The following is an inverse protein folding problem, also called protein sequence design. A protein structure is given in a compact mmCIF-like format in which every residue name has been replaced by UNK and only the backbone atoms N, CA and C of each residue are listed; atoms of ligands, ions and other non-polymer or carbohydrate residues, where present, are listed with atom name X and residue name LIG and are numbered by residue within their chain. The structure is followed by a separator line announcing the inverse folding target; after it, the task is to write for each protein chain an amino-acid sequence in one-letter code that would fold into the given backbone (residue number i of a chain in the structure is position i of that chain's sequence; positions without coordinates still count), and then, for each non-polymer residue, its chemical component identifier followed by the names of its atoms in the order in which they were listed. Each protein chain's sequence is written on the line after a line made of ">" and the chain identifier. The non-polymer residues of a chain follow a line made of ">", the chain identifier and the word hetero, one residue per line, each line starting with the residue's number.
data_IF_413402671440
#
_entry.id   IF_413402671440
#
_cell.length_a   1.000
_cell.length_b   1.000
_cell.length_c   1.000
_cell.angle_alpha   90.00
_cell.angle_beta   90.00
_cell.angle_gamma   90.00
#
_symmetry.space_group_name_H-M   'P 1'
#
loop_
_entity.id
_entity.type
_entity.pdbx_description
1 polymer ?
#
# COMPACT_ATOMS: atom_id res chain seq x y z
N UNK A 1 -12.91 5.67 6.36
CA UNK A 1 -12.43 6.66 6.17
C UNK A 1 -10.54 6.18 5.78
N UNK A 2 -10.03 5.32 6.90
CA UNK A 2 -8.79 5.11 7.07
C UNK A 2 -8.69 3.85 6.29
N UNK A 3 -9.45 3.00 6.13
CA UNK A 3 -10.08 1.60 5.72
C UNK A 3 -9.47 1.91 4.18
N UNK A 4 -9.82 2.77 3.55
CA UNK A 4 -10.03 3.32 2.13
C UNK A 4 -8.82 3.81 1.76
N UNK A 5 -7.81 4.38 2.66
CA UNK A 5 -6.60 5.53 2.45
C UNK A 5 -5.33 4.09 2.72
N UNK A 6 -5.43 2.61 3.71
CA UNK A 6 -4.15 2.18 3.54
C UNK A 6 -4.75 1.06 2.42
N UNK A 7 -6.01 0.80 1.79
CA UNK A 7 -6.24 -0.11 0.90
C UNK A 7 -5.81 0.46 -0.50
N UNK A 8 -5.43 1.98 -0.60
CA UNK A 8 -4.88 2.87 -2.11
C UNK A 8 -3.61 2.52 -1.80
N UNK A 9 -3.10 2.73 -0.43
CA UNK A 9 -1.90 2.56 -0.35
C UNK A 9 -1.31 1.43 -0.49
N UNK A 10 -1.46 -0.02 -0.21
CA UNK A 10 -1.35 -1.38 -0.30
C UNK A 10 -1.60 -1.74 -1.83
N UNK A 11 -2.28 -0.88 -2.76
CA UNK A 11 -2.30 -1.38 -4.03
C UNK A 11 -1.56 -0.44 -5.16
N UNK A 12 -1.10 0.66 -4.07
CA UNK A 12 -0.01 1.12 -5.17
C UNK A 12 1.38 0.66 -4.35
N UNK A 13 1.57 0.23 -4.01
CA UNK A 13 2.71 -0.55 -3.11
C UNK A 13 2.97 -2.01 -3.95
N UNK A 14 1.47 -2.51 -4.14
CA UNK A 14 1.56 -4.10 -4.68
C UNK A 14 2.26 -3.60 -5.97
N UNK A 15 1.80 -2.72 -7.07
CA UNK A 15 1.94 -2.10 -8.89
C UNK A 15 3.45 -2.04 -8.29
N UNK A 16 3.86 -1.28 -7.49
CA UNK A 16 5.43 -1.16 -6.98
C UNK A 16 6.02 -1.83 -7.40
N UNK A 17 6.31 -2.70 -5.80
CA UNK A 17 6.80 -4.52 -6.25
C UNK A 17 6.47 -5.24 -7.31
N UNK A 18 5.30 -5.39 -7.91
CA UNK A 18 5.05 -5.65 -9.21
C UNK A 18 6.19 -5.49 -10.74
N UNK A 19 5.79 -3.74 -10.53
CA UNK A 19 6.74 -3.05 -11.67
C UNK A 19 8.26 -3.56 -11.25
N UNK A 20 8.47 -4.07 -9.98
CA UNK A 20 10.03 -3.60 -9.77
C UNK A 20 10.52 -5.43 -10.09
N UNK A 21 9.67 -6.53 -9.86
CA UNK A 21 10.12 -7.48 -9.40
C UNK A 21 9.61 -8.43 -11.32
N UNK A 22 9.43 -7.15 -11.69
CA UNK A 22 8.86 -8.08 -13.55
C UNK A 22 9.72 -7.34 -14.65
N UNK A 23 10.16 -5.82 -14.25
CA UNK A 23 10.91 -4.80 -15.50
C UNK A 23 11.94 -4.31 -14.74
N UNK A 24 12.57 -4.68 -13.52
CA UNK A 24 13.35 -3.89 -12.55
C UNK A 24 13.24 -2.12 -12.30
N UNK A 25 11.46 -1.76 -12.40
CA UNK A 25 11.47 -0.78 -12.49
C UNK A 25 10.62 0.06 -11.30
N UNK A 26 11.41 0.88 -10.82
CA UNK A 26 10.45 1.54 -9.42
C UNK A 26 10.14 2.59 -9.80
N UNK A 27 8.65 2.68 -9.61
CA UNK A 27 7.97 3.52 -9.85
C UNK A 27 7.97 4.57 -8.77
N UNK A 28 8.02 4.67 -7.61
CA UNK A 28 7.90 5.22 -6.50
C UNK A 28 9.30 6.10 -6.56
N UNK A 29 10.68 5.36 -6.97
CA UNK A 29 11.42 6.57 -7.50
C UNK A 29 11.28 7.28 -8.53
N UNK A 30 11.02 6.89 -9.49
CA UNK A 30 10.54 7.49 -10.53
C UNK A 30 9.85 8.89 -10.65
N UNK A 31 8.56 8.47 -10.34
CA UNK A 31 8.18 10.20 -9.70
C UNK A 31 8.49 10.80 -8.49
N UNK A 32 9.33 10.05 -7.27
CA UNK A 32 9.47 10.94 -6.37
C UNK A 32 10.96 10.93 -6.06
N UNK A 33 11.83 10.65 -7.19
CA UNK A 33 13.52 10.63 -7.50
C UNK A 33 13.99 11.99 -6.50
N UNK A 34 13.10 13.46 -6.77
CA UNK A 34 13.92 14.33 -6.50
C UNK A 34 14.11 14.42 -4.40
N UNK A 35 13.25 13.80 -4.24
CA UNK A 35 13.18 13.77 -2.33
C UNK A 35 14.06 12.54 -1.71
N UNK A 36 15.31 13.10 -1.06
CA UNK A 36 16.65 11.60 -0.66
C UNK A 36 15.10 11.22 0.28
N UNK A 37 15.02 9.18 0.61
CA UNK A 37 14.52 8.83 1.69
C UNK A 37 12.97 9.06 1.37
N UNK A 38 12.85 9.93 0.31
CA UNK A 38 11.15 9.48 0.47
C UNK A 38 10.88 7.70 0.50
N UNK A 39 11.39 7.18 -0.90
CA UNK A 39 10.46 5.87 -1.24
C UNK A 39 10.91 5.22 -0.06
N UNK A 40 11.87 5.44 0.80
CA UNK A 40 11.55 4.27 2.31
C UNK A 40 10.61 4.56 3.22
N UNK A 41 9.70 6.02 2.73
CA UNK A 41 9.19 6.55 3.90
C UNK A 41 7.82 5.73 3.13
N UNK A 42 7.59 6.14 2.16
CA UNK A 42 6.17 5.14 1.09
C UNK A 42 6.28 3.56 1.42
N UNK A 43 7.52 3.30 1.54
CA UNK A 43 7.35 1.87 1.66
C UNK A 43 7.03 1.36 3.00
N UNK A 44 7.57 1.90 4.41
CA UNK A 44 7.20 1.41 5.40
C UNK A 44 5.69 2.12 5.86
N UNK A 45 5.01 3.20 5.01
CA UNK A 45 3.26 3.64 5.24
C UNK A 45 2.66 2.47 4.10
N UNK A 46 3.11 2.02 3.17
CA UNK A 46 2.84 0.71 2.56
C UNK A 46 2.76 -0.72 3.10
N UNK A 47 4.03 -0.68 3.89
CA UNK A 47 4.13 -1.71 5.33
C UNK A 47 2.89 -1.77 5.87
N UNK A 48 2.68 -1.02 6.72
CA UNK A 48 1.86 -0.06 7.78
C UNK A 48 0.20 -0.74 7.24
N UNK A 49 -0.06 -0.03 6.20
CA UNK A 49 -1.01 0.16 5.90
C UNK A 49 -1.63 -1.47 5.22
N UNK A 50 -0.73 -2.10 4.82
CA UNK A 50 -0.65 -3.38 4.22
C UNK A 50 -1.23 -4.40 6.30
N UNK A 51 -0.45 -4.33 7.38
CA UNK A 51 -0.91 -4.42 8.76
C UNK A 51 -2.05 -4.28 8.94
N UNK A 52 -2.41 -2.78 8.90
CA UNK A 52 -3.88 -2.21 9.28
C UNK A 52 -4.61 -2.99 8.72
N UNK A 53 -4.49 -3.38 7.59
CA UNK A 53 -5.88 -3.62 7.06
C UNK A 53 -5.85 -5.48 6.97
N UNK A 54 -4.91 -6.14 7.39
CA UNK A 54 -5.11 -7.36 7.49
C UNK A 54 -5.71 -7.81 9.10
N UNK A 55 -5.75 -6.78 9.83
CA UNK A 55 -6.08 -6.82 11.33
C UNK A 55 -7.62 -5.85 11.61
N UNK A 56 -7.67 -4.99 10.51
CA UNK A 56 -9.15 -4.58 10.78
C UNK A 56 -9.72 -4.83 9.47
N UNK A 57 -9.47 -5.50 8.14
CA UNK A 57 -10.12 -5.07 7.04
C UNK A 57 -11.61 -5.75 7.25
N UNK A 58 -11.74 -6.89 8.10
CA UNK A 58 -13.15 -7.98 8.38
C UNK A 58 -14.18 -7.06 8.54
N UNK A 59 -13.77 -5.85 10.05
CA UNK A 59 -14.72 -5.16 10.67
C UNK A 59 -14.66 -3.70 10.03
N UNK A 60 -14.65 -3.33 9.23
CA UNK A 60 -14.52 -2.01 8.05
C UNK A 60 -15.02 -2.32 7.16
N UNK A 61 -15.06 -3.52 6.45
CA UNK A 61 -15.94 -4.20 5.58
C UNK A 61 -17.27 -4.05 5.73
N UNK A 62 -17.64 -3.43 4.34
CA UNK A 62 -19.43 -3.34 4.99
C UNK A 62 -19.82 -5.17 4.23
N UNK A 63 -19.37 -5.47 3.28
CA UNK A 63 -19.60 -6.61 2.85
C UNK A 63 -18.78 -7.82 2.72
N UNK A 64 -17.99 -7.70 3.99
CA UNK A 64 -17.29 -8.60 4.94
C UNK A 64 -18.15 -9.01 5.87
N UNK A 65 -18.41 -7.67 6.98
CA UNK A 65 -18.92 -7.42 8.32
C UNK A 65 -20.39 -7.94 7.95
N UNK A 66 -21.04 -8.38 7.41
CA UNK A 66 -22.58 -9.15 7.22
C UNK A 66 -22.51 -10.42 6.95
N UNK A 67 -21.30 -11.07 7.07
CA UNK A 67 -20.60 -12.52 7.02
C UNK A 67 -20.52 -13.14 8.40
N UNK A 68 -20.35 -12.74 9.18
CA UNK A 68 -20.07 -12.89 10.81
C UNK A 68 -21.15 -13.46 11.60
#
# INVERSE_FOLDING_TARGET
>A
MLHMTAFILVIVGAVNWGLLGLLNFNLVNVILSSVPGVEQIVYILVGVSGVYLAATHMNDCKVCSAKA
#
